data_IF_191818880258
#
_entry.id   IF_191818880258
#
_cell.length_a   1.000
_cell.length_b   1.000
_cell.length_c   1.000
_cell.angle_alpha   90.00
_cell.angle_beta   90.00
_cell.angle_gamma   90.00
#
_symmetry.space_group_name_H-M   'P 1'
#
loop_
_entity.id
_entity.type
_entity.pdbx_description
1 polymer ?
#
# COMPACT_ATOMS: atom_id res chain seq x y z
N UNK A 1 5.98 -38.21 -36.34
CA UNK A 1 7.11 -38.07 -34.87
C UNK A 1 7.47 -36.52 -35.15
N UNK A 2 6.58 -35.31 -34.88
CA UNK A 2 7.04 -34.68 -34.84
C UNK A 2 8.31 -33.87 -33.67
N UNK A 3 9.25 -33.31 -34.23
CA UNK A 3 10.80 -32.82 -32.98
C UNK A 3 10.64 -32.07 -32.21
N UNK A 4 11.05 -32.19 -31.09
CA UNK A 4 11.19 -31.46 -29.99
C UNK A 4 11.42 -29.99 -29.78
N UNK A 5 10.87 -29.52 -30.85
CA UNK A 5 11.33 -27.90 -31.27
C UNK A 5 9.71 -27.04 -31.51
N UNK A 6 8.68 -27.47 -31.06
CA UNK A 6 7.12 -27.08 -31.69
C UNK A 6 7.32 -25.85 -30.52
N UNK A 7 8.28 -24.85 -29.84
CA UNK A 7 7.60 -23.69 -29.27
C UNK A 7 6.70 -22.69 -30.28
N UNK A 8 5.39 -23.06 -29.58
CA UNK A 8 4.26 -22.19 -29.80
C UNK A 8 4.56 -20.54 -30.04
N UNK A 9 4.82 -20.38 -31.49
CA UNK A 9 5.34 -19.04 -31.48
C UNK A 9 4.15 -18.03 -30.84
N UNK A 10 4.70 -16.89 -29.99
CA UNK A 10 3.77 -16.19 -30.12
C UNK A 10 3.05 -15.35 -30.13
N UNK A 11 1.37 -15.42 -30.43
CA UNK A 11 0.51 -14.44 -31.13
C UNK A 11 0.81 -13.07 -30.73
N UNK A 12 1.65 -12.62 -31.94
CA UNK A 12 1.81 -11.33 -31.95
C UNK A 12 0.92 -10.35 -32.40
N UNK A 13 0.21 -9.40 -32.10
CA UNK A 13 -0.66 -8.47 -32.28
C UNK A 13 0.20 -7.79 -33.51
N UNK A 14 -0.65 -8.15 -34.34
CA UNK A 14 0.05 -7.23 -36.16
C UNK A 14 -0.64 -5.89 -36.31
N UNK A 15 0.14 -5.08 -35.86
CA UNK A 15 -0.25 -3.53 -36.04
C UNK A 15 0.07 -2.94 -37.25
N UNK A 16 -0.16 -2.15 -37.51
CA UNK A 16 -0.33 -1.70 -38.79
C UNK A 16 0.95 -0.88 -39.26
N UNK A 17 1.24 0.01 -38.24
CA UNK A 17 2.25 0.85 -37.76
C UNK A 17 2.42 1.41 -35.92
N UNK A 18 3.38 1.88 -35.64
CA UNK A 18 3.93 2.01 -34.68
C UNK A 18 4.37 3.26 -34.18
N UNK A 19 4.18 4.01 -33.37
CA UNK A 19 3.67 4.98 -32.86
C UNK A 19 4.87 5.33 -31.85
N UNK A 20 5.25 6.69 -31.17
CA UNK A 20 5.92 6.87 -29.86
C UNK A 20 4.83 7.72 -29.21
N UNK A 21 5.24 8.25 -27.78
CA UNK A 21 5.22 9.22 -27.25
C UNK A 21 4.49 10.79 -27.53
N UNK A 22 5.28 11.17 -29.18
CA UNK A 22 4.80 12.59 -29.58
C UNK A 22 4.05 12.26 -30.66
N UNK A 23 3.38 11.10 -31.28
CA UNK A 23 2.61 10.87 -32.81
C UNK A 23 3.20 10.64 -33.63
N UNK A 24 4.52 10.56 -33.22
CA UNK A 24 5.46 9.98 -34.79
C UNK A 24 5.64 8.59 -35.19
N UNK A 25 5.58 8.24 -36.20
CA UNK A 25 5.44 6.86 -37.06
C UNK A 25 6.82 6.66 -36.63
N UNK A 26 6.82 5.43 -36.14
CA UNK A 26 8.24 4.42 -35.76
C UNK A 26 8.68 3.52 -37.13
N UNK A 27 9.77 4.02 -37.76
CA UNK A 27 9.64 2.40 -38.76
C UNK A 27 10.74 1.36 -38.44
N UNK A 28 10.05 0.29 -37.88
CA UNK A 28 11.36 -0.37 -37.38
C UNK A 28 11.43 -1.58 -38.70
N UNK A 29 12.44 -2.28 -38.69
CA UNK A 29 13.08 -2.80 -39.83
C UNK A 29 12.30 -4.73 -39.57
N UNK A 30 12.15 -4.83 -40.74
CA UNK A 30 11.26 -6.32 -40.84
C UNK A 30 11.56 -7.11 -39.90
N UNK A 31 11.39 -7.83 -39.20
CA UNK A 31 11.70 -9.52 -38.27
C UNK A 31 12.51 -9.00 -37.29
N UNK A 32 12.68 -7.67 -36.83
CA UNK A 32 13.09 -7.11 -35.29
C UNK A 32 12.23 -7.38 -34.30
N UNK A 33 12.63 -7.65 -33.03
CA UNK A 33 12.58 -8.29 -32.26
C UNK A 33 11.97 -6.69 -31.22
N UNK A 34 11.21 -6.09 -30.86
CA UNK A 34 10.68 -5.30 -30.07
C UNK A 34 11.04 -5.61 -28.64
N UNK A 35 11.63 -5.49 -28.02
CA UNK A 35 12.03 -5.67 -26.89
C UNK A 35 11.20 -4.53 -26.08
N UNK A 36 10.70 -4.32 -25.03
CA UNK A 36 9.84 -2.98 -23.75
C UNK A 36 11.50 -2.20 -23.57
N UNK A 37 11.06 -1.36 -23.79
CA UNK A 37 12.55 0.03 -23.55
C UNK A 37 12.52 0.07 -22.40
N UNK A 38 11.68 -0.79 -21.16
CA UNK A 38 12.25 -0.56 -19.87
C UNK A 38 12.10 -1.17 -18.72
N UNK A 39 13.23 -1.51 -18.17
CA UNK A 39 12.80 -2.21 -17.21
C UNK A 39 12.46 -1.51 -16.06
N UNK A 40 10.82 -2.45 -15.74
CA UNK A 40 9.50 -1.41 -14.91
C UNK A 40 10.59 -1.04 -13.45
N UNK A 41 10.52 0.71 -13.60
CA UNK A 41 11.15 1.25 -12.49
C UNK A 41 11.43 1.31 -11.56
N UNK A 42 12.22 0.56 -10.92
CA UNK A 42 12.35 0.54 -9.18
C UNK A 42 11.70 1.85 -8.89
N UNK A 43 11.37 2.90 -9.24
CA UNK A 43 10.43 3.42 -8.57
C UNK A 43 9.51 3.35 -8.22
N UNK A 44 8.60 2.27 -8.54
CA UNK A 44 7.33 1.50 -8.67
C UNK A 44 6.96 0.70 -6.91
N UNK A 45 8.24 0.20 -6.91
CA UNK A 45 8.62 0.01 -5.61
C UNK A 45 9.12 0.75 -4.01
N UNK A 46 9.48 1.71 -4.03
CA UNK A 46 10.23 2.71 -3.33
C UNK A 46 8.79 3.89 -3.06
N UNK A 47 7.24 3.88 -4.03
CA UNK A 47 6.62 4.60 -3.34
C UNK A 47 5.32 3.48 -3.30
N UNK A 48 5.70 1.74 -3.36
CA UNK A 48 4.31 0.84 -3.08
C UNK A 48 3.74 1.17 -1.76
N UNK A 49 2.91 0.92 -1.31
CA UNK A 49 2.30 1.02 -0.18
C UNK A 49 2.34 -0.08 0.74
N UNK A 50 3.55 -0.69 0.37
CA UNK A 50 4.15 -1.76 1.21
C UNK A 50 5.09 -1.19 2.30
N UNK A 51 5.91 -0.18 1.55
CA UNK A 51 6.69 0.47 2.08
C UNK A 51 7.11 1.64 2.98
N UNK A 52 5.78 2.81 2.94
CA UNK A 52 5.22 3.53 4.31
C UNK A 52 4.60 2.41 5.27
N UNK A 53 3.93 1.45 5.28
CA UNK A 53 3.19 0.84 6.16
C UNK A 53 3.57 0.60 7.36
N UNK A 54 5.42 -0.32 6.81
CA UNK A 54 5.84 -0.58 8.15
C UNK A 54 6.51 0.26 9.24
N UNK A 55 6.83 1.33 8.41
CA UNK A 55 7.05 3.13 9.61
C UNK A 55 5.64 3.44 9.85
N UNK A 56 4.74 3.49 9.01
CA UNK A 56 3.76 3.84 10.18
C UNK A 56 3.17 3.20 11.31
N UNK A 57 3.33 1.42 11.23
CA UNK A 57 3.07 0.54 12.20
C UNK A 57 3.82 0.91 13.56
N UNK A 58 4.86 1.11 13.14
CA UNK A 58 6.10 1.75 13.72
C UNK A 58 6.24 2.53 14.56
N UNK A 59 5.45 3.84 14.09
CA UNK A 59 5.24 5.01 14.56
C UNK A 59 3.91 5.52 15.13
N UNK A 60 2.87 4.08 14.71
CA UNK A 60 1.71 3.95 15.41
C UNK A 60 2.17 3.67 17.08
N UNK A 61 2.68 2.12 16.87
CA UNK A 61 3.55 1.54 18.02
C UNK A 61 4.01 2.45 19.34
N UNK A 62 4.95 3.60 18.83
CA UNK A 62 5.43 4.26 19.69
C UNK A 62 4.16 5.62 20.40
N UNK A 63 3.78 6.25 19.57
CA UNK A 63 2.29 7.06 19.99
C UNK A 63 1.64 5.96 21.16
N UNK A 64 1.11 4.78 20.93
CA UNK A 64 0.53 4.21 21.72
C UNK A 64 1.38 4.02 22.95
N UNK A 65 2.29 3.72 22.93
CA UNK A 65 3.24 3.41 24.10
C UNK A 65 4.05 4.50 25.05
N UNK A 66 3.54 5.69 24.36
CA UNK A 66 3.54 6.74 24.87
C UNK A 66 2.78 7.39 25.94
N UNK A 67 1.45 7.23 25.05
CA UNK A 67 0.21 7.12 25.81
C UNK A 67 0.03 6.34 26.78
N UNK A 68 0.33 4.99 26.88
CA UNK A 68 0.14 4.50 27.61
C UNK A 68 0.76 4.55 28.72
N UNK A 69 2.42 5.07 28.56
CA UNK A 69 3.19 5.22 29.78
C UNK A 69 2.38 6.61 30.32
N UNK A 70 1.70 7.86 29.69
CA UNK A 70 1.27 8.70 30.38
C UNK A 70 -0.06 8.44 31.07
N UNK A 71 -0.95 7.36 30.44
CA UNK A 71 -1.81 6.85 31.11
C UNK A 71 -1.65 5.85 32.65
N UNK A 72 -0.27 4.69 32.93
CA UNK A 72 -0.17 4.47 33.86
C UNK A 72 0.51 5.34 34.70
N UNK A 73 0.89 6.64 34.25
CA UNK A 73 1.34 7.28 35.59
C UNK A 73 0.42 8.72 36.04
N UNK A 74 -0.27 8.84 34.95
CA UNK A 74 -1.73 9.57 35.67
C UNK A 74 -3.01 9.36 35.57
N UNK A 75 -3.14 7.81 35.29
CA UNK A 75 -4.64 7.31 35.06
C UNK A 75 -5.69 7.95 34.07
N UNK A 76 -6.43 7.24 33.67
CA UNK A 76 -7.34 8.05 33.55
C UNK A 76 -8.47 8.34 34.34
N UNK A 77 -8.21 9.60 35.15
CA UNK A 77 -8.82 10.22 35.95
C UNK A 77 -10.71 10.24 35.73
N UNK A 78 -11.61 9.70 36.33
CA UNK A 78 -12.83 10.05 35.81
C UNK A 78 -13.62 9.24 34.98
N UNK A 79 -13.10 8.27 34.40
CA UNK A 79 -14.05 7.15 33.83
C UNK A 79 -14.07 5.64 34.31
N UNK A 80 -15.43 5.57 35.15
CA UNK A 80 -15.07 4.28 36.01
C UNK A 80 -16.92 3.92 35.27
N UNK A 81 -16.67 2.42 35.29
CA UNK A 81 -17.79 1.79 34.98
C UNK A 81 -18.69 2.37 36.22
N UNK A 82 -19.88 2.54 35.42
CA UNK A 82 -21.42 3.34 36.53
C UNK A 82 -21.61 1.84 36.75
N UNK A 83 -22.12 1.55 38.28
CA UNK A 83 -23.27 0.74 38.52
C UNK A 83 -24.15 0.22 38.10
N UNK A 84 -24.29 -0.91 37.65
CA UNK A 84 -24.92 -1.15 37.07
C UNK A 84 -25.79 -1.54 35.02
N UNK A 85 -24.09 -0.07 34.78
CA UNK A 85 -24.16 -0.34 32.93
C UNK A 85 -23.35 -0.45 32.63
N UNK A 86 -22.94 -0.99 31.80
CA UNK A 86 -22.08 -1.46 30.96
C UNK A 86 -20.98 -0.27 30.40
N UNK A 87 -21.45 1.00 30.44
CA UNK A 87 -20.88 2.78 30.42
C UNK A 87 -20.02 3.23 31.19
N UNK A 88 -18.63 3.16 30.22
CA UNK A 88 -17.94 3.97 30.79
C UNK A 88 -18.33 5.32 30.93
N UNK A 89 -18.76 6.40 31.83
CA UNK A 89 -18.66 7.60 32.14
C UNK A 89 -18.46 8.83 33.00
N UNK A 90 -17.77 10.14 32.74
CA UNK A 90 -17.58 10.94 33.99
C UNK A 90 -18.52 10.95 35.27
N UNK A 91 -17.42 10.83 36.26
CA UNK A 91 -18.58 10.07 37.62
C UNK A 91 -19.21 11.74 37.93
N UNK A 92 -20.20 12.22 37.52
CA UNK A 92 -20.75 13.36 38.01
C UNK A 92 -21.03 13.56 39.82
N UNK A 93 -20.31 13.95 41.08
CA UNK A 93 -20.89 14.25 42.02
C UNK A 93 -22.19 14.88 42.33
N UNK A 94 -22.93 13.90 42.65
CA UNK A 94 -24.55 14.54 43.10
C UNK A 94 -23.89 15.61 44.44
N UNK A 95 -24.55 16.88 44.17
CA UNK A 95 -24.51 17.96 45.56
C UNK A 95 -25.22 17.09 46.31
N UNK A 96 -24.96 16.77 47.74
CA UNK A 96 -25.49 16.61 48.60
C UNK A 96 -26.75 17.78 49.10
N UNK A 97 -27.60 17.68 48.91
CA UNK A 97 -28.98 18.31 49.15
C UNK A 97 -28.94 18.87 51.39
#
# INVERSE_FOLDING_TARGET
MPGPDDKAVPNVASVDYLVDEKASVVRVPPGSELEPSHNPEATVGATGPTNWWLYGVIGLAIVIALLLVMQIFSGAPGTDVQPGTPTSEPVVETPVQ
#
